data_IF_287880537475
#
_entry.id   IF_287880537475
#
_cell.length_a   1.000
_cell.length_b   1.000
_cell.length_c   1.000
_cell.angle_alpha   90.00
_cell.angle_beta   90.00
_cell.angle_gamma   90.00
#
_symmetry.space_group_name_H-M   'P 1'
#
loop_
_entity.id
_entity.type
_entity.pdbx_description
1 polymer ?
#
# COMPACT_ATOMS: atom_id res chain seq x y z
N UNK A 1 6.70 22.33 0.85
CA UNK A 1 6.42 20.74 1.16
C UNK A 1 6.04 20.09 2.36
N UNK A 2 4.60 20.78 2.55
CA UNK A 2 4.41 19.98 3.87
C UNK A 2 3.48 18.91 3.69
N UNK A 3 3.31 18.11 5.02
CA UNK A 3 2.86 17.01 4.74
C UNK A 3 1.50 16.84 5.74
N UNK A 4 1.14 18.51 5.71
CA UNK A 4 -0.57 18.88 6.89
C UNK A 4 -1.56 18.22 5.72
N UNK A 5 -2.51 17.75 6.58
CA UNK A 5 -3.82 17.66 6.40
C UNK A 5 -4.85 18.20 5.17
N UNK A 6 -4.07 19.78 5.17
CA UNK A 6 -4.69 20.50 3.88
C UNK A 6 -4.23 19.61 2.85
N UNK A 7 -2.88 19.19 2.48
CA UNK A 7 -2.67 18.89 0.97
C UNK A 7 -3.31 17.84 0.78
N UNK A 8 -3.42 16.54 1.05
CA UNK A 8 -4.73 15.39 0.77
C UNK A 8 -5.98 16.07 0.28
N UNK A 9 -6.56 17.04 1.21
CA UNK A 9 -8.31 17.33 1.03
C UNK A 9 -7.97 18.19 -0.39
N UNK A 10 -6.71 18.93 -0.57
CA UNK A 10 -7.24 19.94 -1.70
C UNK A 10 -6.32 18.88 -2.61
N UNK A 11 -5.33 18.05 -2.78
CA UNK A 11 -5.34 17.38 -3.88
C UNK A 11 -6.76 16.23 -4.28
N UNK A 12 -7.04 15.92 -3.66
CA UNK A 12 -8.16 14.65 -3.88
C UNK A 12 -9.61 15.25 -4.08
N UNK A 13 -9.78 16.44 -3.74
CA UNK A 13 -10.99 17.19 -4.03
C UNK A 13 -12.40 16.32 -3.39
N UNK A 14 -13.36 16.15 -4.45
CA UNK A 14 -14.07 15.53 -4.81
C UNK A 14 -14.49 14.30 -4.97
N UNK A 15 -12.99 13.63 -5.01
CA UNK A 15 -12.96 12.03 -5.32
C UNK A 15 -13.55 11.22 -4.63
N UNK A 16 -14.60 9.76 -4.61
CA UNK A 16 -15.38 9.57 -4.25
C UNK A 16 -14.83 7.99 -4.46
N UNK A 17 -14.17 6.95 -3.63
CA UNK A 17 -13.69 6.05 -3.85
C UNK A 17 -12.87 5.68 -2.97
N UNK A 18 -12.29 4.19 -3.37
CA UNK A 18 -11.34 3.76 -2.91
C UNK A 18 -9.54 4.16 -2.75
N UNK A 19 -9.45 5.09 -1.70
CA UNK A 19 -8.58 5.43 -1.37
C UNK A 19 -7.23 4.62 0.07
N UNK A 20 -6.04 3.93 -1.06
CA UNK A 20 -5.23 2.68 -0.11
C UNK A 20 -3.95 3.53 0.50
N UNK A 21 -3.79 3.58 1.88
CA UNK A 21 -2.85 4.39 2.42
C UNK A 21 -1.98 3.51 3.36
N UNK A 22 -0.56 3.63 3.71
CA UNK A 22 -0.28 3.57 5.01
C UNK A 22 -0.77 3.42 6.53
N UNK A 23 -1.46 4.45 6.57
CA UNK A 23 -2.39 4.64 7.45
C UNK A 23 -1.95 6.20 8.37
N UNK A 24 -1.56 6.69 7.19
CA UNK A 24 -0.99 8.07 8.42
C UNK A 24 -2.30 9.10 8.64
N UNK A 25 -1.94 9.65 9.60
CA UNK A 25 -3.31 10.22 10.50
C UNK A 25 -3.71 11.68 9.59
N UNK A 26 -2.53 11.98 8.33
CA UNK A 26 -3.48 13.48 7.26
C UNK A 26 -4.51 12.89 6.85
N UNK A 27 -4.84 12.00 5.97
CA UNK A 27 -5.72 11.28 5.64
C UNK A 27 -7.23 11.00 6.63
N UNK A 28 -7.05 11.08 8.00
CA UNK A 28 -8.27 11.04 8.66
C UNK A 28 -9.57 11.97 8.26
N UNK A 29 -9.17 12.75 8.02
CA UNK A 29 -9.80 13.70 7.79
C UNK A 29 -10.73 13.50 6.32
N UNK A 30 -10.43 12.78 5.52
CA UNK A 30 -10.59 12.76 3.99
C UNK A 30 -12.32 11.68 4.42
N UNK A 31 -13.75 12.39 4.67
CA UNK A 31 -14.61 11.68 4.96
C UNK A 31 -15.25 11.12 3.67
N UNK A 32 -14.96 11.31 2.49
CA UNK A 32 -15.76 11.30 0.84
C UNK A 32 -15.03 9.99 0.50
N UNK A 33 -14.10 9.48 0.97
CA UNK A 33 -13.14 8.48 0.51
C UNK A 33 -13.54 7.14 1.09
N UNK A 34 -13.29 6.00 0.79
CA UNK A 34 -13.61 4.58 1.38
C UNK A 34 -11.94 4.67 1.67
N UNK A 35 -11.70 4.53 2.78
CA UNK A 35 -10.09 4.26 3.17
C UNK A 35 -9.32 2.54 3.20
N UNK A 36 -8.83 2.32 2.08
CA UNK A 36 -7.76 1.11 2.35
C UNK A 36 -6.57 1.11 3.48
N UNK A 37 -6.62 -0.23 4.12
CA UNK A 37 -5.43 -0.24 4.63
C UNK A 37 -4.16 -1.00 4.29
N UNK A 38 -3.26 -0.78 4.87
CA UNK A 38 -1.85 -1.49 4.08
C UNK A 38 -1.10 -2.63 4.85
N UNK A 39 -1.32 -3.55 4.44
CA UNK A 39 -0.93 -4.67 5.75
C UNK A 39 0.26 -4.94 5.83
N UNK A 40 1.36 -4.21 4.85
CA UNK A 40 2.32 -4.43 4.64
C UNK A 40 3.23 -3.54 6.45
N UNK A 41 2.80 -2.37 6.54
CA UNK A 41 2.48 -1.72 7.95
C UNK A 41 2.37 -2.32 9.22
N UNK A 42 1.38 -2.88 8.91
CA UNK A 42 1.02 -3.74 10.56
C UNK A 42 2.18 -4.85 10.39
N UNK A 43 2.13 -5.61 9.62
CA UNK A 43 3.26 -6.65 9.62
C UNK A 43 4.72 -5.60 9.77
N UNK A 44 5.20 -5.24 9.39
CA UNK A 44 6.23 -4.10 9.55
C UNK A 44 6.62 -4.06 11.51
N UNK A 45 5.54 -3.62 12.20
CA UNK A 45 5.11 -3.77 13.45
C UNK A 45 5.44 -5.06 14.45
N UNK A 46 4.66 -5.89 13.50
CA UNK A 46 4.97 -7.35 14.80
C UNK A 46 6.57 -7.72 14.49
N UNK A 47 7.24 -7.41 13.06
CA UNK A 47 8.69 -8.03 12.86
C UNK A 47 9.53 -6.90 13.41
N UNK A 48 8.98 -5.48 13.93
CA UNK A 48 9.79 -4.64 14.74
C UNK A 48 9.88 -5.51 16.21
N UNK A 49 9.00 -5.94 16.84
CA UNK A 49 8.60 -6.59 18.09
C UNK A 49 9.45 -7.73 18.10
N UNK A 50 9.32 -8.68 16.95
CA UNK A 50 10.14 -10.39 17.21
C UNK A 50 11.33 -9.66 17.19
N UNK A 51 11.92 -8.40 16.41
CA UNK A 51 13.60 -8.32 16.55
C UNK A 51 14.10 -8.27 17.96
N UNK A 52 13.06 -7.51 18.88
CA UNK A 52 13.41 -7.33 20.22
C UNK A 52 12.99 -8.56 21.11
N UNK A 53 12.30 -9.55 20.25
CA UNK A 53 12.81 -10.96 21.02
C UNK A 53 14.02 -11.63 21.23
N UNK A 54 13.93 -12.22 22.18
CA UNK A 54 15.84 -13.28 22.11
C UNK A 54 15.33 -14.00 21.13
N UNK A 55 16.84 -14.11 20.59
CA UNK A 55 17.42 -14.73 19.37
C UNK A 55 16.83 -16.10 19.92
N UNK A 56 16.35 -17.13 18.66
CA UNK A 56 16.09 -18.48 19.11
C UNK A 56 14.32 -18.97 19.54
N UNK A 57 13.91 -17.55 20.20
CA UNK A 57 12.52 -17.61 21.07
C UNK A 57 11.55 -17.29 19.79
N UNK A 58 10.25 -18.46 20.14
CA UNK A 58 9.08 -18.48 19.38
C UNK A 58 8.31 -17.46 20.49
N UNK A 59 7.32 -16.46 20.14
CA UNK A 59 7.06 -16.03 20.41
C UNK A 59 5.90 -15.31 20.23
N UNK A 60 4.60 -14.43 21.07
CA UNK A 60 3.39 -13.92 20.53
C UNK A 60 3.92 -12.73 19.26
N UNK A 61 4.89 -12.42 18.44
CA UNK A 61 5.33 -12.05 16.91
C UNK A 61 4.86 -13.12 16.28
N UNK A 62 5.78 -13.80 16.40
CA UNK A 62 5.50 -14.85 15.61
C UNK A 62 4.08 -15.61 15.55
N UNK A 63 3.45 -15.62 16.20
CA UNK A 63 2.03 -16.18 15.93
C UNK A 63 1.25 -15.25 14.60
N UNK A 64 1.69 -14.06 14.90
CA UNK A 64 0.72 -12.73 13.84
C UNK A 64 1.52 -12.72 13.02
N UNK A 65 2.86 -12.95 12.73
CA UNK A 65 3.51 -13.22 11.33
C UNK A 65 3.26 -14.21 10.62
N UNK A 66 2.49 -15.43 11.28
CA UNK A 66 2.38 -16.40 10.59
C UNK A 66 1.17 -16.58 9.88
N UNK A 67 0.09 -15.89 11.07
CA UNK A 67 -1.24 -15.54 9.76
C UNK A 67 -0.83 -14.91 8.88
N UNK A 68 -0.12 -13.46 8.88
CA UNK A 68 0.40 -12.53 8.06
C UNK A 68 0.78 -13.15 6.94
N UNK A 69 1.40 -14.06 6.50
CA UNK A 69 1.53 -14.94 6.05
C UNK A 69 1.24 -15.84 4.85
N UNK A 70 0.20 -16.42 5.64
CA UNK A 70 -0.67 -17.24 5.10
C UNK A 70 -1.75 -16.38 4.58
N UNK A 71 -2.06 -15.07 4.54
CA UNK A 71 -2.37 -14.22 3.79
C UNK A 71 -1.36 -13.93 2.74
N UNK A 72 -0.29 -13.47 2.83
CA UNK A 72 0.21 -12.90 1.70
C UNK A 72 0.94 -14.31 0.67
N UNK A 73 0.58 -15.70 1.27
CA UNK A 73 0.81 -16.98 0.09
C UNK A 73 -0.87 -16.80 -0.33
N UNK A 74 -2.06 -16.86 -0.02
CA UNK A 74 -3.24 -16.70 -0.72
C UNK A 74 -2.84 -15.62 -1.63
N UNK A 75 -2.65 -14.39 -1.48
CA UNK A 75 -2.69 -13.49 -2.56
C UNK A 75 -1.32 -13.65 -3.87
N UNK A 76 -0.78 -14.21 -3.47
CA UNK A 76 0.30 -14.80 -4.49
C UNK A 76 -0.16 -16.09 -5.49
N UNK A 77 -1.25 -16.95 -4.86
CA UNK A 77 -2.00 -17.70 -5.31
C UNK A 77 -2.72 -16.79 -6.81
N UNK A 78 -3.56 -15.41 -6.20
CA UNK A 78 -4.29 -14.95 -6.98
C UNK A 78 -3.80 -14.18 -7.73
N UNK A 79 -2.67 -14.30 -7.72
CA UNK A 79 -1.78 -13.21 -8.93
C UNK A 79 -2.33 -13.62 -10.56
N UNK A 80 -3.31 -12.77 -10.89
CA UNK A 80 -3.50 -12.78 -12.45
C UNK A 80 -4.46 -12.99 -12.56
N UNK A 81 -5.57 -13.59 -11.46
CA UNK A 81 -6.84 -14.05 -11.45
C UNK A 81 -7.68 -12.96 -11.59
N UNK A 82 -9.27 -12.99 -12.09
CA UNK A 82 -10.06 -12.14 -12.19
C UNK A 82 -10.29 -11.53 -11.02
N UNK A 83 -11.23 -10.41 -10.93
CA UNK A 83 -11.57 -9.66 -9.71
C UNK A 83 -12.32 -10.65 -8.72
N UNK A 84 -13.80 -11.16 -9.63
CA UNK A 84 -14.51 -11.68 -8.83
C UNK A 84 -14.19 -13.07 -8.04
N UNK A 85 -12.71 -13.80 -9.05
CA UNK A 85 -12.56 -15.11 -8.55
C UNK A 85 -11.31 -14.38 -7.09
N UNK A 86 -10.72 -13.26 -7.26
CA UNK A 86 -9.90 -12.93 -5.95
C UNK A 86 -11.21 -12.57 -5.02
N UNK A 87 -11.87 -12.01 -5.01
CA UNK A 87 -12.90 -11.99 -4.18
C UNK A 87 -13.42 -13.06 -3.41
N UNK A 88 -14.09 -14.27 -4.31
CA UNK A 88 -14.83 -15.27 -4.12
C UNK A 88 -13.82 -16.06 -2.69
N UNK A 89 -12.09 -15.86 -3.70
CA UNK A 89 -11.27 -16.71 -2.43
C UNK A 89 -10.67 -16.00 -1.25
N UNK A 90 -10.73 -14.85 -1.53
CA UNK A 90 -10.26 -14.03 -0.29
C UNK A 90 -11.81 -14.22 0.60
N UNK A 91 -12.67 -14.31 0.39
CA UNK A 91 -13.77 -14.44 1.29
C UNK A 91 -13.85 -15.91 1.76
N UNK A 92 -13.53 -17.21 0.71
CA UNK A 92 -13.33 -17.91 1.91
C UNK A 92 -11.79 -18.54 2.29
N UNK A 93 -10.83 -18.26 2.13
CA UNK A 93 -9.56 -18.65 2.34
C UNK A 93 -9.06 -17.18 3.53
N UNK A 94 -9.57 -16.35 3.31
CA UNK A 94 -8.45 -14.91 3.77
C UNK A 94 -9.54 -14.92 5.11
N UNK A 95 -10.59 -14.49 4.40
CA UNK A 95 -11.40 -14.15 5.94
C UNK A 95 -11.23 -14.45 7.41
N UNK A 96 -11.31 -16.52 7.28
CA UNK A 96 -11.02 -17.18 8.52
C UNK A 96 -9.88 -16.77 8.91
N UNK A 97 -9.00 -16.37 8.25
CA UNK A 97 -7.28 -16.48 8.84
C UNK A 97 -7.81 -14.68 9.61
N UNK A 98 -8.59 -13.63 9.08
CA UNK A 98 -8.07 -12.52 9.43
C UNK A 98 -8.95 -12.35 10.79
N UNK A 99 -10.19 -13.35 10.96
CA UNK A 99 -11.17 -13.30 11.91
C UNK A 99 -10.68 -13.90 12.94
N UNK A 100 -9.71 -15.09 13.00
CA UNK A 100 -8.76 -15.70 13.82
C UNK A 100 -7.72 -14.60 14.23
N UNK A 101 -7.27 -13.85 13.38
CA UNK A 101 -5.98 -12.57 13.89
C UNK A 101 -6.35 -11.87 14.93
N UNK A 102 -7.67 -11.67 14.51
CA UNK A 102 -8.52 -10.07 14.72
C UNK A 102 -9.08 -10.87 15.86
N UNK A 103 -9.33 -11.82 16.80
CA UNK A 103 -9.73 -12.80 17.86
C UNK A 103 -8.67 -13.45 18.81
N UNK A 104 -8.08 -13.30 18.62
CA UNK A 104 -5.95 -13.59 18.81
C UNK A 104 -5.49 -12.26 18.81
N UNK A 105 -5.08 -11.17 18.55
CA UNK A 105 -5.23 -9.77 18.79
C UNK A 105 -6.03 -9.07 20.20
N UNK A 106 -7.23 -9.30 20.15
CA UNK A 106 -8.11 -8.31 21.14
C UNK A 106 -7.84 -9.63 22.51
N UNK A 107 -7.64 -10.67 22.02
CA UNK A 107 -7.55 -11.45 23.75
C UNK A 107 -5.90 -11.53 24.37
N UNK A 108 -5.15 -10.49 24.15
CA UNK A 108 -3.71 -10.76 24.33
C UNK A 108 -3.56 -9.96 25.43
N UNK A 109 -3.62 -9.93 26.75
CA UNK A 109 -2.85 -9.44 27.89
C UNK A 109 -1.66 -9.03 27.41
N UNK A 110 -1.06 -7.95 27.10
CA UNK A 110 -0.15 -7.25 26.65
C UNK A 110 -0.05 -5.78 27.32
N UNK A 111 1.57 -5.72 27.97
CA UNK A 111 1.74 -4.30 28.26
C UNK A 111 1.49 -2.88 26.61
N UNK A 112 0.71 -2.33 26.92
CA UNK A 112 0.35 -1.32 25.81
C UNK A 112 1.36 -0.78 25.29
N UNK A 113 2.39 -0.13 26.18
CA UNK A 113 4.14 0.68 25.70
C UNK A 113 5.30 -0.72 25.35
N UNK A 114 4.79 -1.59 25.22
CA UNK A 114 5.62 -2.80 24.81
C UNK A 114 5.74 -2.80 23.20
N UNK A 115 7.11 -2.90 22.15
CA UNK A 115 6.44 -3.34 21.16
C UNK A 115 5.61 -4.09 20.48
N UNK A 116 5.58 -5.19 21.28
CA UNK A 116 3.93 -5.92 21.04
C UNK A 116 2.74 -5.36 20.83
N UNK A 117 2.54 -4.59 22.36
CA UNK A 117 1.57 -3.86 22.52
C UNK A 117 1.26 -2.79 21.51
N UNK A 118 2.40 -2.17 21.22
CA UNK A 118 1.99 -0.83 20.26
C UNK A 118 1.86 -1.55 18.91
N UNK A 119 2.68 -2.59 17.83
CA UNK A 119 1.87 -3.43 16.94
C UNK A 119 0.39 -3.73 17.21
N UNK A 120 -0.39 -4.64 18.40
CA UNK A 120 -1.64 -4.68 18.53
C UNK A 120 -2.34 -3.83 18.07
N UNK A 121 -2.30 -2.95 19.17
CA UNK A 121 -2.56 -1.47 18.98
C UNK A 121 -3.04 -0.92 17.74
N UNK A 122 -2.33 -0.76 16.82
CA UNK A 122 -1.71 0.12 15.71
C UNK A 122 -2.63 -0.79 14.64
N UNK A 123 -2.29 -2.31 15.09
CA UNK A 123 -3.20 -3.24 13.87
C UNK A 123 -4.22 -3.06 13.93
N UNK A 124 -5.33 -2.90 15.44
CA UNK A 124 -6.47 -3.10 15.92
C UNK A 124 -7.39 -1.71 15.30
N UNK A 125 -6.33 -0.96 15.20
CA UNK A 125 -7.07 0.65 15.32
C UNK A 125 -7.12 0.95 13.34
N UNK A 126 -6.70 0.18 12.68
CA UNK A 126 -6.46 0.38 11.23
C UNK A 126 -7.37 -1.03 10.90
N UNK A 127 -7.99 -1.79 12.30
CA UNK A 127 -8.53 -3.13 11.28
C UNK A 127 -9.47 -2.92 10.33
N UNK A 128 -10.50 -1.93 10.20
CA UNK A 128 -11.82 -1.77 9.36
C UNK A 128 -10.90 -1.60 8.04
N UNK A 129 -10.07 -1.00 8.05
CA UNK A 129 -9.42 0.05 6.91
C UNK A 129 -8.80 -1.38 6.23
N UNK A 130 -7.89 -2.36 7.15
CA UNK A 130 -6.95 -3.70 7.05
C UNK A 130 -7.85 -4.27 6.09
N UNK A 131 -8.90 -5.12 6.54
CA UNK A 131 -9.40 -6.11 5.90
C UNK A 131 -10.27 -5.62 4.55
N UNK A 132 -10.61 -4.09 4.38
CA UNK A 132 -11.43 -4.27 2.93
C UNK A 132 -10.75 -4.71 1.64
N UNK A 133 -9.38 -4.92 1.34
CA UNK A 133 -9.14 -5.57 0.67
C UNK A 133 -9.47 -7.13 0.36
N UNK A 134 -10.20 -7.65 0.88
CA UNK A 134 -11.28 -8.79 0.98
C UNK A 134 -12.78 -8.81 0.47
N UNK A 135 -13.24 -7.38 0.09
CA UNK A 135 -14.22 -7.14 -0.46
C UNK A 135 -14.15 -6.79 -1.67
N UNK A 136 -13.27 -6.39 -2.41
CA UNK A 136 -13.15 -6.07 -3.68
C UNK A 136 -11.77 -6.52 -4.24
N UNK A 137 -11.94 -7.53 -5.43
CA UNK A 137 -10.60 -7.84 -6.03
C UNK A 137 -9.82 -7.27 -6.45
N UNK A 138 -10.72 -5.86 -6.92
CA UNK A 138 -9.60 -4.85 -7.59
C UNK A 138 -8.53 -4.30 -6.34
N UNK A 139 -9.07 -4.28 -5.43
CA UNK A 139 -7.79 -4.40 -3.92
C UNK A 139 -6.76 -4.60 -3.76
N UNK A 140 -5.42 -4.19 -3.39
CA UNK A 140 -4.23 -4.73 -2.60
C UNK A 140 -4.05 -4.65 -1.78
N UNK A 141 -3.61 -6.07 -0.40
CA UNK A 141 -3.00 -6.65 0.25
C UNK A 141 -2.10 -5.10 1.12
N UNK A 142 -1.49 -4.32 0.12
CA UNK A 142 -0.41 -3.54 0.43
C UNK A 142 -0.34 -2.81 -0.78
N UNK A 143 -0.17 -1.15 0.46
CA UNK A 143 0.36 -0.05 -0.89
C UNK A 143 1.62 -0.42 -2.00
N UNK A 144 2.39 -1.57 -1.32
CA UNK A 144 4.57 -1.26 -1.24
C UNK A 144 4.15 -0.81 -3.14
N UNK A 145 3.57 -1.76 -4.32
CA UNK A 145 3.47 -1.21 -5.43
C UNK A 145 3.63 0.26 -5.47
N UNK A 146 2.86 1.26 -5.25
CA UNK A 146 2.45 2.91 -4.77
C UNK A 146 4.23 3.23 -4.08
N UNK A 147 4.56 2.64 -3.36
CA UNK A 147 5.77 2.84 -2.50
C UNK A 147 6.93 2.73 -3.15
N UNK A 148 6.80 1.82 -4.02
CA UNK A 148 8.56 1.65 -4.91
C UNK A 148 8.42 2.47 -6.00
N UNK A 149 7.15 2.89 -6.28
CA UNK A 149 6.94 3.26 -7.59
C UNK A 149 7.73 4.83 -7.74
N UNK A 150 7.47 5.84 -6.28
CA UNK A 150 7.97 6.96 -6.03
C UNK A 150 9.04 7.14 -5.33
N UNK A 151 9.45 5.84 -4.71
CA UNK A 151 10.81 6.03 -4.02
C UNK A 151 12.34 6.43 -4.71
N UNK A 152 12.34 6.31 -6.56
CA UNK A 152 12.99 6.77 -6.80
C UNK A 152 13.02 8.59 -6.72
N UNK A 153 11.54 8.86 -6.66
CA UNK A 153 11.86 10.70 -6.93
C UNK A 153 12.03 10.86 -5.33
N UNK A 154 11.79 10.25 -4.45
CA UNK A 154 11.76 10.61 -2.77
C UNK A 154 13.47 10.63 -2.52
N UNK A 155 14.16 9.60 -3.29
CA UNK A 155 15.72 9.63 -3.05
C UNK A 155 16.05 10.92 -4.17
N UNK A 156 15.82 10.42 -5.09
CA UNK A 156 16.26 11.58 -5.83
C UNK A 156 16.07 13.50 -5.59
N UNK A 157 15.15 13.34 -4.53
CA UNK A 157 15.03 14.91 -4.72
C UNK A 157 15.56 15.26 -3.13
N UNK A 158 16.33 14.25 -2.54
CA UNK A 158 17.18 14.71 -0.97
C UNK A 158 18.94 14.63 -2.01
N UNK A 159 18.96 15.02 -3.04
CA UNK A 159 19.92 14.36 -3.51
C UNK A 159 20.32 15.63 -5.12
N UNK A 160 19.23 16.41 -5.16
CA UNK A 160 19.25 17.10 -6.39
C UNK A 160 19.30 18.58 -6.23
N UNK A 161 19.80 20.04 -6.72
CA UNK A 161 19.59 20.62 -5.98
C UNK A 161 18.34 21.34 -6.70
N UNK A 162 17.65 22.90 -6.21
CA UNK A 162 16.20 23.43 -6.08
C UNK A 162 15.33 22.51 -6.04
N UNK A 163 15.39 20.84 -6.08
CA UNK A 163 13.67 20.10 -5.67
C UNK A 163 13.26 20.48 -4.21
N UNK A 164 13.62 21.34 -3.16
CA UNK A 164 13.18 21.77 -2.26
C UNK A 164 11.95 23.01 -2.54
N UNK A 165 12.40 23.72 -3.78
CA UNK A 165 11.08 24.97 -3.88
C UNK A 165 10.05 24.71 -4.45
N UNK A 166 8.83 25.27 -4.56
CA UNK A 166 7.55 25.18 -5.47
C UNK A 166 7.90 25.05 -6.72
N UNK A 167 8.47 25.82 -7.09
CA UNK A 167 8.70 25.93 -9.01
C UNK A 167 9.73 24.42 -8.98
N UNK A 168 10.62 23.76 -8.26
CA UNK A 168 11.04 22.44 -8.39
C UNK A 168 10.56 21.18 -8.36
N UNK A 169 9.55 21.68 -7.06
CA UNK A 169 8.56 20.18 -7.72
C UNK A 169 8.03 19.79 -8.11
N UNK A 170 7.37 21.59 -8.99
CA UNK A 170 6.50 21.28 -10.01
C UNK A 170 6.51 20.97 -11.19
N UNK A 171 8.34 21.41 -11.60
CA UNK A 171 8.91 21.02 -12.84
C UNK A 171 9.28 19.48 -12.66
N UNK A 172 9.83 18.74 -11.60
CA UNK A 172 9.93 17.64 -11.22
C UNK A 172 8.63 16.68 -11.45
N UNK A 173 7.59 17.36 -11.06
CA UNK A 173 5.90 16.72 -11.23
C UNK A 173 6.10 16.51 -12.60
N UNK A 174 6.13 17.58 -13.31
CA UNK A 174 5.87 17.65 -15.05
C UNK A 174 6.33 16.38 -15.56
N UNK A 175 8.12 16.58 -15.53
CA UNK A 175 9.16 15.60 -16.00
C UNK A 175 8.44 14.07 -15.47
N UNK A 176 8.36 13.79 -14.09
CA UNK A 176 8.63 12.77 -13.74
C UNK A 176 6.83 12.14 -14.53
N UNK A 177 5.82 13.06 -14.82
CA UNK A 177 4.65 12.40 -15.40
C UNK A 177 4.88 11.91 -16.61
N UNK A 178 5.96 12.87 -17.85
CA UNK A 178 5.92 12.77 -18.44
C UNK A 178 6.72 11.14 -18.99
N UNK A 179 7.37 10.73 -18.23
CA UNK A 179 8.32 9.59 -18.11
C UNK A 179 8.06 8.24 -17.37
N UNK A 180 6.40 9.08 -16.47
CA UNK A 180 6.02 7.65 -15.75
C UNK A 180 5.47 7.54 -16.96
N UNK A 181 4.22 8.19 -17.65
CA UNK A 181 3.73 7.69 -18.80
C UNK A 181 4.22 6.96 -19.87
N UNK A 182 5.42 7.48 -20.57
CA UNK A 182 5.98 6.43 -21.30
C UNK A 182 6.35 5.33 -21.20
N UNK A 183 7.14 4.95 -20.05
CA UNK A 183 7.49 3.80 -19.36
C UNK A 183 6.11 2.76 -19.12
N UNK A 184 4.66 3.54 -18.71
CA UNK A 184 3.67 2.80 -18.87
C UNK A 184 3.68 1.94 -20.31
N UNK A 185 3.40 2.88 -21.30
CA UNK A 185 2.62 3.07 -22.78
C UNK A 185 3.79 2.88 -23.47
N UNK A 186 5.16 3.21 -23.94
CA UNK A 186 5.70 3.03 -24.94
C UNK A 186 6.98 2.46 -24.85
N UNK A 187 7.37 1.69 -23.30
CA UNK A 187 8.53 1.02 -23.13
C UNK A 187 8.09 -0.25 -23.19
N UNK A 188 6.22 -0.73 -23.47
CA UNK A 188 6.48 -2.55 -23.31
C UNK A 188 6.14 -2.59 -24.51
N UNK A 189 6.06 -1.98 -25.81
CA UNK A 189 5.87 -1.76 -27.18
C UNK A 189 7.46 -1.77 -28.00
N UNK A 190 7.78 -0.75 -27.20
CA UNK A 190 9.48 -0.83 -27.69
C UNK A 190 10.29 -2.05 -27.47
N UNK A 191 9.84 -2.61 -26.40
CA UNK A 191 10.76 -3.79 -25.96
C UNK A 191 9.99 -5.36 -26.76
N UNK A 192 9.02 -5.11 -27.45
CA UNK A 192 8.67 -6.44 -28.18
C UNK A 192 10.12 -6.41 -29.41
N UNK A 193 10.36 -7.80 -30.13
CA UNK A 193 10.97 -7.56 -31.24
C UNK A 193 10.91 -7.11 -32.49
N UNK A 194 9.76 -6.79 -32.84
CA UNK A 194 9.18 -5.76 -33.82
C UNK A 194 8.18 -4.67 -33.34
N UNK A 195 8.79 -4.00 -32.88
CA UNK A 195 7.44 -3.14 -32.11
C UNK A 195 6.60 -1.89 -33.04
N UNK A 196 5.28 -2.04 -32.68
CA UNK A 196 4.67 -1.16 -33.65
C UNK A 196 5.12 0.24 -33.24
N UNK A 197 5.71 1.37 -34.06
CA UNK A 197 6.14 2.60 -33.40
C UNK A 197 5.13 3.19 -33.90
N UNK A 198 4.33 3.17 -34.71
CA UNK A 198 3.45 3.76 -35.95
C UNK A 198 2.45 4.10 -34.77
N UNK A 199 2.08 3.01 -33.72
CA UNK A 199 1.01 3.17 -32.72
C UNK A 199 1.14 4.03 -31.17
N UNK A 200 2.78 4.45 -31.34
CA UNK A 200 3.46 5.17 -30.07
C UNK A 200 3.24 6.77 -30.70
N UNK A 201 3.02 7.19 -32.06
CA UNK A 201 2.65 8.22 -32.55
C UNK A 201 2.01 9.48 -31.20
N UNK A 202 2.55 10.63 -31.59
CA UNK A 202 1.68 11.41 -30.65
C UNK A 202 0.07 11.34 -30.93
N UNK A 203 -0.20 11.64 -32.43
CA UNK A 203 -1.46 11.62 -32.57
C UNK A 203 -2.53 10.40 -32.58
N UNK A 204 -1.90 9.10 -32.19
CA UNK A 204 -3.05 8.01 -32.14
C UNK A 204 -3.13 8.08 -30.23
N UNK A 205 -2.86 9.02 -29.54
CA UNK A 205 -3.36 9.09 -28.17
C UNK A 205 -4.75 10.05 -27.96
N UNK A 206 -6.17 9.25 -27.62
CA UNK A 206 -6.73 10.23 -27.84
C UNK A 206 -6.78 11.26 -26.30
N UNK A 207 -6.95 12.19 -26.08
CA UNK A 207 -7.09 13.39 -25.09
C UNK A 207 -8.87 12.67 -24.42
#
# INVERSE_FOLDING_TARGET
NSRARACPVDFLGDYNGYLQTDGYAAYDGLHHVTKVGCLAHARRKFMDAKKLQGKGKSGKADKALAKIQKLYGIESRLKGAPAEERKAERQALAKPILDELYQWMTTQKVIGSSPLGKAIKYTLGQWPKLIRYIDDGHLSIDNNRAERAIKPLVIGRKNWLFSNTPNGAEASAMLYSIVETAKVKCMKELAKAEPDIDALLPWNFKH
#
